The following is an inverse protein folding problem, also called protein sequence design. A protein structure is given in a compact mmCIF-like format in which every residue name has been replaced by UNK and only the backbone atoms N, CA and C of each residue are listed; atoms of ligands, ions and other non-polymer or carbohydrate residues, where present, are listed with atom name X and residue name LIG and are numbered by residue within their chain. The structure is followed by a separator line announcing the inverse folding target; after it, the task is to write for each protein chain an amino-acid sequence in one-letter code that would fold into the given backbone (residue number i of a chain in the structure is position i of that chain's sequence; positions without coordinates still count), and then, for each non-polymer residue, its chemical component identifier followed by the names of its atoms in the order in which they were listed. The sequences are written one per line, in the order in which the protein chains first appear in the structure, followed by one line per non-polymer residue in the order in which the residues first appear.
data_IF_864253401695
#
_entry.id   IF_864253401695
#
_cell.length_a   1.000
_cell.length_b   1.000
_cell.length_c   1.000
_cell.angle_alpha   90.00
_cell.angle_beta   90.00
_cell.angle_gamma   90.00
#
_symmetry.space_group_name_H-M   'P 1'
#
loop_
_entity.id
_entity.type
_entity.pdbx_description
1 polymer ?
#
# COMPACT_ATOMS: atom_id res chain seq x y z
N UNK A 1 26.92 14.46 7.10
CA UNK A 1 27.75 13.76 6.00
C UNK A 1 27.05 13.21 4.75
N UNK A 2 27.32 13.58 3.73
CA UNK A 2 26.08 13.55 2.28
C UNK A 2 26.05 11.95 2.41
N UNK A 3 25.17 11.42 2.08
CA UNK A 3 24.37 10.10 2.05
C UNK A 3 25.32 9.97 0.56
N UNK A 4 26.78 9.08 0.51
CA UNK A 4 27.79 9.06 -0.60
C UNK A 4 27.02 8.22 -1.52
N UNK A 5 25.85 7.41 -1.29
CA UNK A 5 24.87 6.95 -2.87
C UNK A 5 24.46 8.17 -3.50
N UNK A 6 24.27 9.45 -2.77
CA UNK A 6 23.60 10.50 -3.98
C UNK A 6 24.74 11.40 -4.48
N UNK A 7 26.22 11.37 -4.08
CA UNK A 7 27.16 11.39 -4.67
C UNK A 7 27.49 10.77 -5.78
N UNK A 8 26.72 9.51 -6.18
CA UNK A 8 26.96 9.31 -7.74
C UNK A 8 26.50 9.39 -8.79
N UNK A 9 27.15 9.35 -10.00
CA UNK A 9 26.66 9.39 -11.39
C UNK A 9 25.01 9.28 -11.73
N UNK A 10 24.46 9.42 -11.72
CA UNK A 10 23.24 9.41 -12.16
C UNK A 10 22.81 8.40 -12.88
N UNK A 11 23.60 7.75 -13.79
CA UNK A 11 23.40 6.78 -14.66
C UNK A 11 23.51 5.39 -13.71
N UNK A 12 24.79 5.30 -12.61
CA UNK A 12 24.80 4.58 -11.88
C UNK A 12 23.83 4.32 -10.90
N UNK A 13 23.03 5.17 -10.18
CA UNK A 13 22.32 5.39 -9.43
C UNK A 13 20.80 5.06 -9.90
N UNK A 14 20.32 5.52 -11.17
CA UNK A 14 19.70 4.67 -12.25
C UNK A 14 19.75 3.04 -12.29
N UNK A 15 21.01 2.82 -12.42
CA UNK A 15 20.84 1.40 -12.32
C UNK A 15 20.77 0.70 -11.18
N UNK A 16 20.91 1.02 -10.27
CA UNK A 16 21.09 0.58 -8.79
C UNK A 16 19.77 0.50 -8.21
N UNK A 17 18.78 1.50 -8.79
CA UNK A 17 17.21 2.01 -8.12
C UNK A 17 17.13 0.71 -9.00
N UNK A 18 17.18 0.65 -10.71
CA UNK A 18 16.48 -0.74 -11.27
C UNK A 18 16.66 -1.71 -11.09
N UNK A 19 17.68 -2.56 -10.10
CA UNK A 19 17.73 -3.67 -9.49
C UNK A 19 17.21 -3.72 -8.56
N UNK A 20 16.58 -2.92 -7.73
CA UNK A 20 16.04 -2.85 -6.55
C UNK A 20 14.19 -3.73 -6.43
N UNK A 21 14.14 -4.10 -5.46
CA UNK A 21 12.33 -4.36 -5.69
C UNK A 21 11.32 -3.53 -5.41
N UNK A 22 10.27 -3.01 -5.18
CA UNK A 22 9.08 -2.35 -5.18
C UNK A 22 9.27 -1.74 -3.46
N UNK A 23 8.94 -2.99 -3.07
CA UNK A 23 9.47 -2.69 -1.41
C UNK A 23 10.48 -2.30 -0.73
N UNK A 24 11.71 -2.82 -1.39
CA UNK A 24 12.90 -2.01 -1.34
C UNK A 24 13.18 -0.53 -1.56
N UNK A 25 12.39 -0.03 -2.65
CA UNK A 25 12.72 1.52 -3.00
C UNK A 25 11.06 2.13 -2.17
N UNK A 26 10.83 1.32 -1.72
CA UNK A 26 9.73 2.23 -0.81
C UNK A 26 10.15 2.19 0.63
N UNK A 27 10.88 1.11 1.00
CA UNK A 27 12.06 0.53 2.49
C UNK A 27 12.88 2.40 2.39
N UNK A 28 13.81 2.22 0.98
CA UNK A 28 15.00 3.42 0.95
C UNK A 28 14.16 4.81 1.00
N UNK A 29 12.95 4.96 0.69
CA UNK A 29 12.62 5.88 0.27
C UNK A 29 12.42 7.17 1.56
N UNK A 30 12.24 6.12 2.77
CA UNK A 30 12.37 6.64 4.34
C UNK A 30 13.73 6.83 5.02
N UNK A 31 14.45 6.58 3.72
CA UNK A 31 16.13 7.40 4.52
C UNK A 31 16.40 8.85 4.38
N UNK A 32 16.19 8.94 3.55
CA UNK A 32 16.12 10.68 3.82
C UNK A 32 15.14 11.07 2.71
N UNK A 33 14.80 12.51 2.68
CA UNK A 33 13.68 13.58 1.79
C UNK A 33 14.73 13.38 0.34
N UNK A 34 15.62 13.69 0.57
CA UNK A 34 16.32 13.77 -0.56
C UNK A 34 16.55 12.20 -1.28
N UNK A 35 16.31 11.27 -0.92
CA UNK A 35 16.19 10.04 -1.16
C UNK A 35 15.19 9.77 -1.70
N UNK A 36 13.96 9.92 -0.81
CA UNK A 36 13.05 10.01 -1.86
C UNK A 36 12.44 10.98 -3.07
N UNK A 37 12.82 12.41 -3.05
CA UNK A 37 12.70 12.94 -3.42
C UNK A 37 13.57 12.27 -5.49
N UNK A 38 14.90 12.03 -5.37
CA UNK A 38 15.27 10.98 -6.17
C UNK A 38 14.51 9.99 -6.67
N UNK A 39 14.33 9.22 -5.83
CA UNK A 39 12.82 7.98 -6.48
C UNK A 39 11.85 8.45 -7.00
N UNK A 40 11.47 9.37 -6.92
CA UNK A 40 9.76 9.98 -6.90
C UNK A 40 10.34 10.52 -8.20
N UNK A 41 11.46 11.48 -8.73
CA UNK A 41 11.56 11.73 -10.09
C UNK A 41 12.08 10.70 -10.53
N UNK A 42 13.06 9.67 -10.69
CA UNK A 42 13.42 8.81 -11.43
C UNK A 42 12.08 8.14 -11.82
N UNK A 43 11.20 7.77 -11.01
CA UNK A 43 9.96 7.09 -11.74
C UNK A 43 8.90 8.09 -12.05
N UNK A 44 8.91 9.54 -12.10
CA UNK A 44 8.19 10.38 -12.86
C UNK A 44 8.71 10.08 -14.50
N UNK A 45 10.14 9.93 -14.47
CA UNK A 45 11.04 9.85 -15.65
C UNK A 45 10.34 8.49 -16.23
N UNK A 46 10.87 7.66 -16.10
CA UNK A 46 10.97 6.23 -16.21
C UNK A 46 9.56 5.42 -15.42
N UNK A 47 8.40 6.12 -16.53
CA UNK A 47 7.32 5.23 -15.46
C UNK A 47 7.21 3.72 -15.38
N UNK A 48 7.28 2.94 -14.65
CA UNK A 48 7.30 1.41 -14.82
C UNK A 48 5.92 1.28 -15.52
N UNK A 49 5.95 1.23 -16.99
CA UNK A 49 4.55 1.20 -17.82
C UNK A 49 3.54 -0.33 -17.57
N UNK A 50 4.71 -1.46 -16.96
CA UNK A 50 4.29 -2.58 -16.91
C UNK A 50 3.61 -2.40 -15.35
N UNK A 51 3.68 -1.88 -14.63
CA UNK A 51 4.02 -2.20 -12.77
C UNK A 51 2.46 -1.86 -12.93
N UNK A 52 1.48 -2.43 -11.89
CA UNK A 52 0.40 -2.33 -11.45
C UNK A 52 -0.49 -2.08 -10.21
N UNK A 53 -0.26 -1.07 -9.86
CA UNK A 53 -1.11 -1.04 -7.88
C UNK A 53 -2.28 -1.15 -7.36
N UNK A 54 -1.60 -2.27 -6.62
CA UNK A 54 -2.93 -2.82 -5.91
C UNK A 54 -3.32 -2.49 -4.34
N UNK A 55 -4.62 -1.97 -4.12
CA UNK A 55 -4.90 -1.76 -2.49
C UNK A 55 -5.79 -2.94 -1.97
N UNK A 56 -5.11 -3.71 -1.06
CA UNK A 56 -5.83 -4.79 -0.65
C UNK A 56 -6.09 -4.53 0.73
N UNK A 57 -7.65 -4.41 1.50
CA UNK A 57 -8.33 -4.17 2.66
C UNK A 57 -9.46 -5.08 2.59
N UNK A 58 -9.12 -6.20 3.00
CA UNK A 58 -9.97 -7.43 3.96
C UNK A 58 -9.71 -7.76 5.27
N UNK A 59 -10.56 -7.83 5.52
CA UNK A 59 -10.37 -8.84 7.21
C UNK A 59 -9.89 -7.26 8.18
N UNK A 60 -8.22 -8.36 8.06
CA UNK A 60 -7.41 -7.53 8.98
C UNK A 60 -5.86 -7.13 7.99
N UNK A 61 -5.99 -7.65 6.97
CA UNK A 61 -5.16 -6.93 5.94
C UNK A 61 -5.01 -5.80 4.96
N UNK A 62 -4.65 -4.88 5.28
CA UNK A 62 -4.32 -3.56 4.68
C UNK A 62 -3.49 -3.39 4.31
N UNK A 63 -2.87 -3.51 3.09
CA UNK A 63 -1.73 -3.04 2.28
C UNK A 63 -1.65 -2.72 0.66
N UNK A 64 -0.89 -1.93 0.30
CA UNK A 64 -0.26 -2.22 -1.05
C UNK A 64 0.54 -2.95 -1.66
N UNK A 65 0.35 -3.33 -2.96
CA UNK A 65 1.09 -4.07 -4.08
C UNK A 65 1.47 -4.33 -4.65
N UNK A 66 2.40 -3.98 -5.74
CA UNK A 66 2.84 -3.84 -6.66
C UNK A 66 2.93 -5.75 -7.31
N UNK A 67 1.96 -5.17 -9.00
CA UNK A 67 2.65 -5.96 -9.69
C UNK A 67 3.40 -5.75 -10.73
N UNK A 68 4.06 -6.96 -10.89
CA UNK A 68 4.93 -6.59 -12.14
C UNK A 68 4.63 -8.17 -13.36
N UNK A 69 4.29 -8.18 -14.67
CA UNK A 69 3.99 -8.85 -15.44
C UNK A 69 4.86 -10.18 -15.21
N UNK A 70 6.20 -10.47 -14.74
CA UNK A 70 7.34 -11.68 -15.35
C UNK A 70 6.79 -11.79 -13.60
N UNK A 71 6.65 -11.71 -12.50
CA UNK A 71 6.65 -11.92 -10.77
C UNK A 71 5.75 -11.69 -10.31
N UNK A 72 5.48 -12.07 -8.63
CA UNK A 72 4.85 -12.81 -8.30
C UNK A 72 4.40 -11.13 -7.70
N UNK A 73 3.22 -10.87 -7.01
CA UNK A 73 2.79 -9.48 -6.46
C UNK A 73 3.85 -9.27 -5.27
N UNK A 74 4.07 -8.19 -5.20
CA UNK A 74 5.05 -7.98 -3.72
C UNK A 74 4.43 -6.78 -2.98
N UNK A 75 4.41 -6.97 -1.52
CA UNK A 75 3.42 -6.19 -0.57
C UNK A 75 4.83 -4.98 -0.79
N UNK A 76 4.07 -3.92 -0.71
CA UNK A 76 5.28 -2.60 -0.47
C UNK A 76 4.87 -1.52 0.62
N UNK A 77 4.10 -1.85 1.19
CA UNK A 77 3.45 -1.13 2.75
C UNK A 77 2.02 -1.90 3.07
N UNK A 78 2.17 -1.55 4.54
CA UNK A 78 1.17 -2.25 5.43
C UNK A 78 0.86 -1.47 6.39
N UNK A 79 -0.89 -1.46 6.59
CA UNK A 79 -1.25 -0.50 7.46
C UNK A 79 -1.80 -1.78 8.67
N UNK A 80 -1.98 -1.63 9.89
CA UNK A 80 -2.04 -2.23 10.84
C UNK A 80 -2.66 -0.99 11.97
N UNK A 81 -4.10 -1.82 12.88
CA UNK A 81 -4.13 -0.95 14.12
C UNK A 81 -3.21 -0.80 14.96
N UNK A 82 -2.87 0.26 15.80
CA UNK A 82 -2.15 0.63 17.04
C UNK A 82 -2.34 -0.77 18.28
N UNK A 83 -3.70 -1.05 18.60
CA UNK A 83 -3.84 -2.01 19.08
C UNK A 83 -3.16 -3.54 18.85
N UNK A 84 -2.83 -3.28 17.48
CA UNK A 84 -1.75 -4.67 17.29
C UNK A 84 -0.32 -4.72 18.09
N UNK A 85 0.04 -3.42 18.26
CA UNK A 85 1.73 -3.31 18.75
C UNK A 85 1.11 -3.45 20.42
N UNK A 86 2.07 -4.86 20.62
CA UNK A 86 2.22 -5.06 22.23
C UNK A 86 3.09 -4.32 22.67
N UNK A 87 2.27 -3.42 23.65
CA UNK A 87 3.40 -2.97 25.29
C UNK A 87 3.97 -1.73 24.94
N UNK A 88 3.60 -0.75 25.55
CA UNK A 88 4.27 1.44 25.93
C UNK A 88 3.32 2.04 25.06
N UNK A 89 3.25 3.13 25.49
CA UNK A 89 2.37 4.39 24.93
C UNK A 89 3.05 4.53 23.44
N UNK A 90 2.18 4.29 22.57
CA UNK A 90 2.57 4.13 21.20
C UNK A 90 2.34 5.68 20.49
N UNK A 91 3.09 6.45 19.48
CA UNK A 91 2.77 7.89 18.62
C UNK A 91 1.40 6.87 17.54
N UNK A 92 0.76 7.95 17.63
CA UNK A 92 -0.59 7.71 16.65
C UNK A 92 0.34 7.92 15.11
N UNK A 93 0.15 7.23 14.27
CA UNK A 93 0.76 7.03 12.96
C UNK A 93 2.70 6.45 12.88
N UNK A 94 3.05 5.17 14.07
CA UNK A 94 4.22 5.08 14.36
C UNK A 94 4.75 4.23 12.67
N UNK A 95 5.59 4.45 12.07
CA UNK A 95 6.13 3.28 11.31
C UNK A 95 7.12 2.92 11.79
N UNK A 96 6.63 1.34 11.49
CA UNK A 96 8.09 0.05 11.50
C UNK A 96 8.24 -0.11 10.45
N UNK A 97 9.53 -0.93 10.22
CA UNK A 97 10.51 -1.45 9.35
C UNK A 97 10.70 -3.21 10.01
N UNK A 98 9.59 -4.17 8.91
CA UNK A 98 10.00 -5.20 9.21
C UNK A 98 11.07 -5.71 7.77
N UNK A 99 11.48 -6.76 7.85
CA UNK A 99 12.44 -7.15 6.59
C UNK A 99 11.64 -7.22 5.34
N UNK A 100 10.69 -7.69 5.04
CA UNK A 100 9.42 -7.10 3.99
C UNK A 100 9.21 -6.02 3.31
N UNK A 101 8.79 -5.57 4.41
CA UNK A 101 8.07 -4.21 4.15
C UNK A 101 8.14 -3.16 5.24
N UNK A 102 7.51 -1.82 5.26
CA UNK A 102 6.98 -0.86 6.41
C UNK A 102 5.69 -0.87 6.44
N UNK A 103 5.85 -0.73 7.46
CA UNK A 103 4.39 -0.82 8.47
C UNK A 103 3.72 0.00 9.45
N UNK A 104 2.99 0.57 8.65
CA UNK A 104 2.41 2.24 9.43
C UNK A 104 1.34 1.57 10.85
N UNK A 105 1.41 1.87 12.15
CA UNK A 105 0.13 1.61 13.06
C UNK A 105 -0.36 2.97 13.09
N UNK A 106 -1.47 2.73 12.90
CA UNK A 106 -2.42 4.09 12.96
C UNK A 106 -3.52 3.10 13.97
N UNK A 107 -4.37 4.41 15.06
CA UNK A 107 -5.60 4.50 15.15
C UNK A 107 -6.78 4.36 14.66
N UNK A 108 -7.12 5.28 13.67
CA UNK A 108 -7.85 5.09 12.57
C UNK A 108 -7.50 4.17 11.31
N UNK A 109 -8.13 3.16 11.22
CA UNK A 109 -7.97 2.02 10.38
C UNK A 109 -7.92 2.64 8.47
N UNK A 110 -8.91 3.28 8.11
CA UNK A 110 -9.36 4.13 7.01
C UNK A 110 -8.01 5.19 6.85
N UNK A 111 -8.00 5.96 8.01
CA UNK A 111 -6.78 6.79 7.97
C UNK A 111 -5.10 6.00 7.07
N UNK A 112 -5.01 5.02 7.99
CA UNK A 112 -4.08 4.22 7.80
C UNK A 112 -3.47 3.59 6.31
N UNK A 113 -4.72 2.77 6.02
CA UNK A 113 -4.82 2.57 4.42
C UNK A 113 -4.92 3.85 3.24
N UNK A 114 -5.42 4.83 3.67
CA UNK A 114 -5.48 6.12 2.35
C UNK A 114 -3.91 6.54 2.87
N UNK A 115 -2.89 6.48 3.72
CA UNK A 115 -1.84 6.80 4.06
C UNK A 115 -1.13 5.86 3.22
N UNK A 116 -1.02 4.72 3.37
CA UNK A 116 0.04 4.22 2.71
C UNK A 116 -0.32 3.88 0.86
N UNK A 117 -1.47 4.32 0.25
CA UNK A 117 -1.93 4.20 -0.69
C UNK A 117 -1.40 5.45 -1.25
N UNK A 118 -1.63 6.89 -0.61
CA UNK A 118 -1.23 7.98 -0.96
C UNK A 118 0.15 8.22 -0.84
N UNK A 119 1.66 7.35 -0.25
CA UNK A 119 2.52 7.45 0.15
C UNK A 119 2.08 6.61 -1.43
N UNK A 120 2.66 5.38 -1.68
CA UNK A 120 3.10 4.44 -2.59
C UNK A 120 2.76 4.82 -4.23
N UNK A 121 1.11 5.86 -4.57
CA UNK A 121 1.15 5.98 -5.65
C UNK A 121 2.02 7.58 -5.69
N UNK A 122 2.17 8.26 -4.48
CA UNK A 122 3.26 9.25 -4.96
C UNK A 122 4.76 9.41 -5.18
N UNK A 123 5.29 8.23 -4.89
CA UNK A 123 6.39 7.73 -5.29
C UNK A 123 6.69 7.25 -6.23
N UNK A 124 5.32 5.93 -6.63
CA UNK A 124 5.98 5.34 -8.00
C UNK A 124 5.44 6.12 -9.31
N UNK A 125 4.44 7.55 -8.99
CA UNK A 125 3.62 8.25 -9.54
C UNK A 125 2.37 6.94 -10.77
N UNK A 126 1.96 6.51 -9.92
CA UNK A 126 1.12 5.19 -10.20
C UNK A 126 0.15 6.00 -9.75
N UNK A 127 -1.37 5.29 -10.54
CA UNK A 127 -2.91 5.50 -10.03
C UNK A 127 -3.21 3.76 -9.45
N UNK A 128 -3.96 4.35 -8.27
CA UNK A 128 -4.52 2.89 -8.23
C UNK A 128 -4.99 1.95 -9.68
N UNK A 129 -4.53 0.73 -9.90
CA UNK A 129 -5.25 -0.46 -10.91
C UNK A 129 -6.70 -0.97 -10.24
N UNK A 130 -6.14 -1.79 -9.28
CA UNK A 130 -7.07 -3.07 -8.93
C UNK A 130 -7.15 -2.74 -7.53
N UNK A 131 -8.34 -3.27 -6.92
CA UNK A 131 -8.96 -3.42 -5.30
C UNK A 131 -9.33 -4.92 -4.91
N UNK A 132 -8.85 -5.14 -3.49
CA UNK A 132 -9.27 -6.17 -3.16
C UNK A 132 -9.91 -6.22 -2.04
N UNK A 133 -10.73 -6.13 -1.87
CA UNK A 133 -11.74 -5.64 -0.28
C UNK A 133 -13.14 -6.87 -0.50
N UNK A 134 -13.65 -6.63 1.06
CA UNK A 134 -14.36 -7.47 1.50
C UNK A 134 -15.64 -6.38 1.62
N UNK A 135 -17.23 -6.27 2.51
CA UNK A 135 -18.01 -5.91 2.52
C UNK A 135 -17.68 -4.61 2.97
N UNK A 136 -16.74 -4.37 3.89
CA UNK A 136 -16.51 -3.33 4.77
C UNK A 136 -15.52 -2.62 4.36
N UNK A 137 -14.75 -2.97 3.01
CA UNK A 137 -13.75 -2.44 2.29
C UNK A 137 -14.60 -1.51 1.19
N UNK A 138 -16.07 -1.33 0.78
CA UNK A 138 -16.36 -1.13 -0.59
C UNK A 138 -16.62 0.67 -0.02
N UNK A 139 -16.15 1.59 1.00
CA UNK A 139 -15.52 2.68 0.77
C UNK A 139 -14.56 3.21 -0.05
N UNK A 140 -13.82 2.28 -0.33
CA UNK A 140 -12.43 2.68 -0.66
C UNK A 140 -12.44 2.86 -2.52
N UNK A 141 -13.77 2.46 -2.84
CA UNK A 141 -14.28 2.47 -4.87
C UNK A 141 -14.12 3.71 -4.66
N UNK A 142 -15.60 4.46 -3.95
CA UNK A 142 -15.83 5.82 -4.32
C UNK A 142 -14.88 6.53 -4.14
N UNK A 143 -13.73 6.71 -2.32
CA UNK A 143 -12.63 6.75 -2.26
C UNK A 143 -11.36 6.99 -3.38
N UNK A 144 -11.26 6.29 -4.22
CA UNK A 144 -9.89 5.81 -4.74
C UNK A 144 -10.70 6.88 -6.45
N UNK A 145 -11.92 6.49 -6.67
CA UNK A 145 -12.89 7.43 -7.80
C UNK A 145 -12.57 8.55 -7.53
N UNK A 146 -12.61 9.00 -6.59
CA UNK A 146 -12.28 10.83 -6.33
C UNK A 146 -11.25 11.20 -6.22
N UNK A 147 -10.40 10.12 -6.10
CA UNK A 147 -8.77 10.78 -6.21
C UNK A 147 -8.07 10.69 -7.27
N UNK A 148 -8.46 9.79 -8.39
CA UNK A 148 -7.95 9.70 -9.45
C UNK A 148 -8.46 9.53 -11.00
N UNK A 149 -8.28 10.49 -11.54
CA UNK A 149 -8.92 10.40 -12.95
C UNK A 149 -8.99 9.02 -13.54
N UNK A 150 -8.29 8.10 -13.75
CA UNK A 150 -8.24 7.10 -13.92
C UNK A 150 -9.00 5.80 -13.24
N UNK A 151 -10.03 5.36 -14.16
CA UNK A 151 -10.84 4.41 -13.44
C UNK A 151 -10.14 3.03 -13.08
N UNK A 152 -10.85 2.32 -12.34
CA UNK A 152 -9.99 0.89 -11.65
C UNK A 152 -10.24 0.02 -12.96
N UNK A 153 -9.12 -0.68 -13.08
CA UNK A 153 -9.18 -1.67 -14.07
C UNK A 153 -9.51 -3.27 -13.14
N UNK A 154 -9.53 -3.04 -11.88
CA UNK A 154 -9.92 -5.01 -11.38
C UNK A 154 -10.31 -4.34 -9.87
N UNK A 155 -11.20 -5.15 -9.50
CA UNK A 155 -11.99 -4.93 -8.58
C UNK A 155 -12.58 -6.43 -8.45
N UNK A 156 -11.98 -6.84 -6.64
CA UNK A 156 -11.96 -8.14 -6.37
C UNK A 156 -12.72 -7.72 -4.67
N UNK A 157 -13.81 -8.93 -4.78
CA UNK A 157 -14.52 -8.74 -3.30
C UNK A 157 -14.20 -10.29 -2.96
N UNK A 158 -13.45 -10.50 -1.87
CA UNK A 158 -13.06 -11.29 -0.54
C UNK A 158 -14.27 -11.62 0.23
N UNK A 159 -14.27 -12.82 0.82
CA UNK A 159 -15.50 -13.24 1.71
C UNK A 159 -14.75 -13.13 3.07
N UNK A 160 -15.19 -12.09 4.11
CA UNK A 160 -14.72 -11.34 5.38
C UNK A 160 -15.28 -12.33 6.38
N UNK A 161 -13.83 -13.53 6.51
CA UNK A 161 -13.67 -14.54 7.31
C UNK A 161 -14.53 -14.46 8.79
N UNK A 162 -14.17 -12.85 9.35
CA UNK A 162 -14.91 -12.91 10.94
C UNK A 162 -16.54 -12.44 10.48
N UNK A 163 -16.96 -12.35 9.35
CA UNK A 163 -18.57 -12.32 9.24
C UNK A 163 -19.24 -13.81 9.41
N UNK A 164 -19.79 -14.25 10.81
CA UNK A 164 -20.02 -15.17 10.93
C UNK A 164 -21.77 -15.24 10.57
N UNK A 165 -21.86 -15.75 9.44
CA UNK A 165 -23.44 -15.79 9.04
C UNK A 165 -24.64 -16.24 10.46
N UNK A 166 -24.32 -16.51 11.64
CA UNK A 166 -25.29 -17.36 12.80
C UNK A 166 -26.39 -16.46 12.86
N UNK A 167 -26.03 -14.83 12.31
CA UNK A 167 -27.27 -13.85 12.30
C UNK A 167 -28.71 -14.27 11.52
N UNK A 168 -28.59 -15.29 10.76
CA UNK A 168 -29.55 -15.04 9.39
C UNK A 168 -30.62 -16.10 9.86
N UNK A 169 -30.51 -17.02 10.82
CA UNK A 169 -31.49 -17.99 11.25
C UNK A 169 -32.78 -17.28 11.73
N UNK A 170 -32.74 -16.12 12.13
CA UNK A 170 -33.74 -15.27 12.57
C UNK A 170 -34.97 -14.90 11.40
N UNK A 171 -33.87 -14.46 10.32
CA UNK A 171 -34.58 -14.11 9.01
C UNK A 171 -35.03 -15.02 8.34
N UNK A 172 -34.44 -16.27 7.92
CA UNK A 172 -35.29 -17.26 7.54
C UNK A 172 -36.69 -18.18 8.45
N UNK A 173 -36.66 -17.70 9.10
CA UNK A 173 -38.25 -17.62 9.68
C UNK A 173 -38.75 -16.98 9.30
N UNK A 174 -39.05 -15.89 9.05
CA UNK A 174 -39.88 -14.52 9.14
C UNK A 174 -39.76 -14.70 7.34
N UNK A 175 -39.91 -15.35 6.47
CA UNK A 175 -39.62 -15.87 5.39
C UNK A 175 -40.62 -17.32 4.70
N UNK A 176 -41.27 -17.81 5.94
CA UNK A 176 -41.61 -19.26 5.69
C UNK A 176 -43.46 -18.81 6.60
#
# INVERSE_FOLDING_TARGET
MPFPILSTPHVVLSEIISLLEPNEIVTASFCSENLRRLLKSHFHQRKPSKWRLYMVDYDSNRHVEIFKPIRNSTTVMMAKNISELAGTAHRPNELRFSPEFPVIYSEDRLLGAKMIVDYVTDLFKLDVYGLCIDINGIWAIDWINNRQEKMLGSIALSKNSNYNWYGDEIMDYALR
#
